data_IF_260095676372
#
_entry.id   IF_260095676372
#
_cell.length_a   1.000
_cell.length_b   1.000
_cell.length_c   1.000
_cell.angle_alpha   90.00
_cell.angle_beta   90.00
_cell.angle_gamma   90.00
#
_symmetry.space_group_name_H-M   'P 1'
#
loop_
_entity.id
_entity.type
_entity.pdbx_description
1 polymer ?
#
# COMPACT_ATOMS: atom_id res chain seq x y z
N UNK A 1 -31.56 -94.46 -14.51
CA UNK A 1 -31.60 -93.80 -12.89
C UNK A 1 -31.83 -92.68 -12.15
N UNK A 2 -32.51 -92.00 -11.62
CA UNK A 2 -32.35 -90.21 -11.16
C UNK A 2 -33.90 -89.83 -12.14
N UNK A 3 -34.67 -90.03 -11.68
CA UNK A 3 -35.86 -89.00 -10.83
C UNK A 3 -36.33 -87.93 -11.74
N UNK A 4 -37.81 -88.05 -11.99
CA UNK A 4 -39.20 -87.03 -11.95
C UNK A 4 -39.07 -85.84 -11.09
N UNK A 5 -40.19 -85.03 -11.79
CA UNK A 5 -40.80 -84.15 -11.22
C UNK A 5 -41.54 -83.10 -12.27
N UNK A 6 -42.66 -83.23 -12.35
CA UNK A 6 -43.84 -82.42 -13.07
C UNK A 6 -44.06 -81.02 -12.41
N UNK A 7 -44.43 -79.98 -13.36
CA UNK A 7 -44.90 -78.84 -12.85
C UNK A 7 -46.21 -78.37 -13.64
N UNK A 8 -47.22 -78.12 -13.64
CA UNK A 8 -48.30 -77.51 -14.07
C UNK A 8 -48.42 -76.09 -13.90
N UNK A 9 -49.01 -75.48 -14.96
CA UNK A 9 -49.98 -74.01 -15.10
C UNK A 9 -49.94 -73.58 -13.49
N UNK A 10 -49.42 -72.27 -13.77
CA UNK A 10 -50.63 -70.55 -13.53
C UNK A 10 -50.27 -69.82 -14.04
N UNK A 11 -51.18 -68.69 -14.88
CA UNK A 11 -50.74 -67.43 -15.90
C UNK A 11 -51.03 -66.08 -14.58
N UNK A 12 -49.41 -65.69 -14.12
CA UNK A 12 -49.66 -64.56 -13.33
C UNK A 12 -50.31 -63.39 -14.10
N UNK A 13 -51.23 -62.97 -13.76
CA UNK A 13 -51.96 -61.25 -14.46
C UNK A 13 -51.13 -59.96 -13.66
N UNK A 14 -50.59 -59.67 -14.61
CA UNK A 14 -49.55 -58.04 -14.43
C UNK A 14 -50.91 -57.26 -14.27
N UNK A 15 -50.92 -56.78 -13.01
CA UNK A 15 -51.70 -55.45 -12.58
C UNK A 15 -50.73 -54.46 -12.73
N UNK A 16 -51.31 -53.63 -13.60
CA UNK A 16 -50.64 -51.99 -13.70
C UNK A 16 -51.02 -51.15 -12.18
N UNK A 17 -50.11 -50.50 -11.69
CA UNK A 17 -50.54 -49.98 -10.46
C UNK A 17 -49.73 -48.38 -11.36
N UNK A 18 -50.76 -47.68 -11.22
CA UNK A 18 -50.36 -46.15 -11.37
C UNK A 18 -50.01 -44.94 -10.22
N UNK A 19 -48.60 -44.96 -10.00
CA UNK A 19 -48.30 -44.44 -8.74
C UNK A 19 -48.38 -42.78 -9.16
N UNK A 20 -49.77 -42.71 -8.98
CA UNK A 20 -49.75 -41.09 -8.87
C UNK A 20 -49.23 -40.56 -7.63
N UNK A 21 -47.97 -39.86 -7.73
CA UNK A 21 -47.04 -39.16 -6.24
C UNK A 21 -47.71 -37.87 -6.54
N UNK A 22 -48.60 -37.50 -5.79
CA UNK A 22 -48.77 -36.23 -5.20
C UNK A 22 -47.67 -35.88 -4.76
N UNK A 23 -47.41 -34.41 -4.70
CA UNK A 23 -46.68 -33.71 -4.51
C UNK A 23 -47.32 -33.13 -3.30
N UNK A 24 -46.37 -33.85 -1.77
CA UNK A 24 -46.57 -33.41 -0.59
C UNK A 24 -45.87 -32.02 -0.59
N UNK A 25 -46.38 -30.77 -0.27
CA UNK A 25 -45.31 -29.83 0.39
C UNK A 25 -45.20 -29.58 1.84
N UNK A 26 -43.67 -30.02 1.73
CA UNK A 26 -43.46 -30.20 3.14
C UNK A 26 -43.89 -28.97 4.26
N UNK A 27 -44.37 -29.14 5.07
CA UNK A 27 -44.51 -28.52 5.75
C UNK A 27 -43.68 -28.71 7.42
N UNK A 28 -42.98 -27.58 7.70
CA UNK A 28 -42.17 -27.99 8.95
C UNK A 28 -43.14 -27.63 10.44
N UNK A 29 -43.02 -28.37 10.77
CA UNK A 29 -43.81 -28.69 12.21
C UNK A 29 -42.97 -28.05 13.91
N UNK A 30 -43.06 -27.25 14.44
CA UNK A 30 -42.12 -26.82 15.66
C UNK A 30 -42.64 -28.05 16.41
N UNK A 31 -42.31 -28.67 17.48
CA UNK A 31 -42.37 -29.86 18.34
C UNK A 31 -41.49 -29.59 19.79
N UNK A 32 -41.99 -29.95 20.71
CA UNK A 32 -41.28 -30.28 22.05
C UNK A 32 -41.13 -31.74 22.21
N UNK A 33 -40.25 -32.18 22.67
CA UNK A 33 -40.07 -34.02 23.10
C UNK A 33 -38.66 -33.66 23.82
N UNK A 34 -39.49 -34.68 25.03
CA UNK A 34 -38.69 -34.11 26.41
C UNK A 34 -37.92 -32.94 26.81
N UNK A 35 -38.63 -31.92 26.29
CA UNK A 35 -38.07 -30.58 26.88
C UNK A 35 -37.23 -29.96 25.80
N UNK A 36 -37.18 -30.84 24.61
CA UNK A 36 -35.66 -30.22 23.71
C UNK A 36 -36.88 -29.74 22.54
N UNK A 37 -36.67 -28.84 21.58
CA UNK A 37 -37.45 -28.11 20.70
C UNK A 37 -37.20 -29.30 19.65
N UNK A 38 -37.42 -29.93 18.69
CA UNK A 38 -37.12 -30.63 17.13
C UNK A 38 -38.29 -29.59 16.17
N UNK A 39 -37.41 -29.90 14.98
CA UNK A 39 -38.73 -29.80 13.73
C UNK A 39 -39.22 -31.11 13.25
N UNK A 40 -39.97 -30.87 12.66
CA UNK A 40 -40.56 -32.31 11.72
C UNK A 40 -41.09 -32.11 11.02
N UNK A 41 -41.14 -33.00 9.82
CA UNK A 41 -42.37 -32.92 8.65
C UNK A 41 -43.59 -33.17 8.72
N UNK A 42 -43.60 -33.37 9.99
CA UNK A 42 -45.13 -33.87 10.73
C UNK A 42 -45.56 -33.35 12.03
N UNK A 43 -46.98 -33.30 12.14
CA UNK A 43 -47.42 -32.74 13.26
C UNK A 43 -47.23 -33.88 14.27
N UNK A 44 -47.09 -33.48 15.60
CA UNK A 44 -46.49 -34.06 16.44
C UNK A 44 -47.37 -34.18 17.75
N UNK A 45 -48.87 -33.40 17.70
CA UNK A 45 -50.05 -33.72 18.22
C UNK A 45 -50.92 -33.71 17.34
N UNK A 46 -52.12 -34.00 17.43
CA UNK A 46 -53.38 -33.57 16.97
C UNK A 46 -54.08 -32.10 16.78
N UNK A 47 -54.04 -31.19 16.04
CA UNK A 47 -54.11 -29.87 15.66
C UNK A 47 -52.87 -28.77 16.24
N UNK A 48 -51.85 -29.60 15.95
CA UNK A 48 -50.56 -28.50 15.63
C UNK A 48 -50.41 -27.91 14.56
N UNK A 49 -50.15 -26.85 14.62
CA UNK A 49 -50.17 -25.66 13.25
C UNK A 49 -48.88 -25.58 12.65
N UNK A 50 -48.31 -26.03 10.85
CA UNK A 50 -46.97 -25.50 11.08
C UNK A 50 -46.57 -24.44 11.14
N UNK A 51 -44.98 -23.81 10.79
CA UNK A 51 -44.54 -22.76 11.25
C UNK A 51 -44.29 -22.35 10.37
N UNK A 52 -44.82 -21.15 10.45
CA UNK A 52 -44.65 -19.93 8.88
C UNK A 52 -43.27 -19.77 8.45
N UNK A 53 -42.82 -20.53 7.62
CA UNK A 53 -41.59 -19.85 7.24
C UNK A 53 -41.73 -18.59 6.30
N UNK A 54 -41.04 -17.35 6.33
CA UNK A 54 -40.89 -16.75 5.26
C UNK A 54 -40.49 -16.86 4.28
N UNK A 55 -40.96 -16.41 3.17
CA UNK A 55 -40.45 -16.52 1.54
C UNK A 55 -38.77 -15.91 1.46
N UNK A 56 -38.14 -17.26 0.89
CA UNK A 56 -36.96 -16.89 0.71
C UNK A 56 -36.63 -15.57 0.48
N UNK A 57 -35.45 -13.97 0.66
CA UNK A 57 -35.64 -13.61 -0.57
C UNK A 57 -34.23 -13.45 -1.34
N UNK A 58 -34.30 -14.10 -2.00
CA UNK A 58 -33.50 -14.64 -3.08
C UNK A 58 -32.48 -13.28 -3.78
N UNK A 59 -31.34 -13.02 -3.44
CA UNK A 59 -30.48 -11.95 -3.65
C UNK A 59 -30.16 -12.35 -5.14
N UNK A 60 -30.09 -12.07 -6.36
CA UNK A 60 -29.55 -11.79 -7.33
C UNK A 60 -27.99 -11.87 -7.32
N UNK A 61 -27.36 -12.77 -7.95
CA UNK A 61 -26.33 -12.65 -8.00
C UNK A 61 -25.63 -10.92 -8.91
N UNK A 62 -25.16 -10.29 -8.43
CA UNK A 62 -24.66 -9.52 -9.46
C UNK A 62 -23.28 -9.50 -10.24
N UNK A 63 -23.55 -9.37 -11.44
CA UNK A 63 -22.69 -9.42 -12.67
C UNK A 63 -21.37 -8.74 -12.03
N UNK A 64 -20.56 -8.92 -11.27
CA UNK A 64 -19.25 -7.65 -10.99
C UNK A 64 -18.35 -8.20 -11.52
N UNK A 65 -17.15 -7.57 -11.96
CA UNK A 65 -15.93 -7.78 -12.33
C UNK A 65 -15.08 -8.80 -11.73
N UNK A 66 -14.54 -10.02 -12.63
CA UNK A 66 -14.05 -10.82 -11.81
C UNK A 66 -13.04 -10.39 -10.35
N UNK A 67 -13.01 -10.93 -8.99
CA UNK A 67 -12.09 -10.50 -7.95
C UNK A 67 -10.96 -10.54 -8.39
N UNK A 68 -10.25 -11.10 -8.94
CA UNK A 68 -9.22 -11.35 -9.71
C UNK A 68 -8.46 -10.17 -10.55
N UNK A 69 -9.58 -9.83 -11.46
CA UNK A 69 -8.83 -8.31 -12.27
C UNK A 69 -9.02 -7.28 -11.31
N UNK A 70 -10.05 -6.97 -10.30
CA UNK A 70 -10.04 -6.32 -9.23
C UNK A 70 -8.63 -5.92 -8.16
N UNK A 71 -8.35 -7.19 -7.62
CA UNK A 71 -7.13 -7.31 -7.36
C UNK A 71 -5.78 -6.81 -7.98
N UNK A 72 -5.55 -7.90 -9.09
CA UNK A 72 -4.72 -7.09 -9.85
C UNK A 72 -4.12 -5.26 -10.20
N UNK A 73 -5.59 -4.74 -10.47
CA UNK A 73 -5.52 -3.08 -10.36
C UNK A 73 -5.59 -2.49 -9.57
N UNK A 74 -5.53 -3.48 -8.26
CA UNK A 74 -4.81 -2.46 -6.89
C UNK A 74 -3.68 -2.31 -6.48
N UNK A 75 -2.96 -3.76 -7.13
CA UNK A 75 -1.54 -3.96 -6.91
C UNK A 75 -0.63 -3.46 -7.62
N UNK A 76 -1.02 -3.21 -8.97
CA UNK A 76 -0.36 -2.44 -9.51
C UNK A 76 -0.35 -0.60 -9.37
N UNK A 77 -1.47 -0.24 -8.89
CA UNK A 77 -2.04 1.15 -9.03
C UNK A 77 -0.91 1.15 -7.27
N UNK A 78 -1.08 0.41 -6.57
CA UNK A 78 0.37 0.44 -5.67
C UNK A 78 1.39 0.41 -6.19
N UNK A 79 1.83 -0.45 -6.77
CA UNK A 79 3.07 -0.62 -7.38
C UNK A 79 3.80 0.64 -7.74
N UNK A 80 2.87 1.17 -8.39
CA UNK A 80 3.53 2.64 -9.58
C UNK A 80 3.33 3.40 -8.69
N UNK A 81 2.49 3.39 -7.66
CA UNK A 81 2.54 5.08 -6.61
C UNK A 81 4.18 4.47 -5.50
N UNK A 82 4.28 3.55 -5.51
CA UNK A 82 5.69 2.88 -4.61
C UNK A 82 6.53 2.97 -5.27
N UNK A 83 6.87 3.16 -6.53
CA UNK A 83 7.58 3.26 -7.64
C UNK A 83 7.94 4.67 -7.97
N UNK A 84 6.78 5.25 -7.94
CA UNK A 84 7.18 6.96 -7.71
C UNK A 84 7.75 7.47 -6.79
N UNK A 85 7.22 6.90 -5.05
CA UNK A 85 7.75 7.25 -4.16
C UNK A 85 9.61 7.12 -4.29
N UNK A 86 9.31 5.70 -4.83
CA UNK A 86 11.13 5.48 -4.73
C UNK A 86 12.46 6.34 -5.09
N UNK A 87 11.25 6.40 -6.84
CA UNK A 87 12.04 7.09 -7.59
C UNK A 87 12.51 8.77 -6.57
N UNK A 88 11.44 9.27 -6.25
CA UNK A 88 11.56 10.55 -5.65
C UNK A 88 13.14 10.54 -4.87
N UNK A 89 12.94 9.52 -3.75
CA UNK A 89 13.87 8.99 -2.54
C UNK A 89 15.28 8.98 -3.65
N UNK A 90 15.20 7.94 -4.44
CA UNK A 90 16.70 7.68 -5.02
C UNK A 90 17.31 9.20 -5.19
N UNK A 91 16.41 9.77 -6.17
CA UNK A 91 16.81 11.22 -6.86
C UNK A 91 17.18 11.94 -6.00
N UNK A 92 16.09 12.09 -4.97
CA UNK A 92 16.60 12.74 -3.48
C UNK A 92 17.99 13.00 -2.82
N UNK A 93 18.28 10.93 -2.22
CA UNK A 93 19.44 10.84 -2.02
C UNK A 93 20.55 10.70 -2.95
N UNK A 94 20.97 10.07 -4.18
CA UNK A 94 21.44 11.24 -4.90
C UNK A 94 22.22 12.15 -5.26
N UNK A 95 21.63 13.04 -5.20
CA UNK A 95 21.56 14.67 -4.90
C UNK A 95 22.55 15.49 -3.79
N UNK A 96 21.83 14.71 -2.63
CA UNK A 96 22.40 14.70 -1.12
C UNK A 96 24.17 13.99 -1.20
N UNK A 97 23.80 12.50 -1.76
CA UNK A 97 25.54 12.10 -1.89
C UNK A 97 26.43 12.90 -2.72
N UNK A 98 25.79 13.27 -3.60
CA UNK A 98 26.99 13.75 -4.76
C UNK A 98 27.25 15.40 -4.23
N UNK A 99 26.33 16.17 -3.17
CA UNK A 99 26.46 17.57 -2.61
C UNK A 99 27.74 17.31 -1.43
N UNK A 100 27.44 16.08 -0.71
CA UNK A 100 28.44 15.82 0.44
C UNK A 100 29.60 15.14 -0.30
N UNK A 101 29.89 14.44 -1.40
CA UNK A 101 31.01 14.14 -2.10
C UNK A 101 31.78 15.43 -2.78
N UNK A 102 30.87 16.52 -3.00
CA UNK A 102 31.35 17.59 -3.51
C UNK A 102 32.08 18.76 -2.77
N UNK A 103 31.75 18.59 -1.68
CA UNK A 103 32.16 19.86 -0.40
C UNK A 103 33.34 19.01 0.58
N UNK A 104 33.46 17.39 0.24
CA UNK A 104 34.25 16.65 0.68
C UNK A 104 35.76 17.14 -0.45
N UNK A 105 35.33 16.99 -1.56
CA UNK A 105 36.79 17.08 -2.39
C UNK A 105 36.81 18.83 -2.80
N UNK A 106 35.89 19.59 -2.33
CA UNK A 106 36.58 21.01 -2.58
C UNK A 106 37.13 21.27 -0.82
N UNK A 107 37.16 20.70 0.02
CA UNK A 107 38.36 20.54 1.21
C UNK A 107 39.67 20.10 1.23
N UNK A 108 39.59 18.64 0.08
CA UNK A 108 40.84 18.32 -0.35
C UNK A 108 41.74 19.33 -1.49
N UNK A 109 40.84 19.95 -2.01
CA UNK A 109 41.60 21.20 -2.65
C UNK A 109 41.63 22.57 -2.39
N UNK A 110 41.27 23.07 -1.12
CA UNK A 110 41.28 23.62 -0.64
C UNK A 110 40.98 24.74 -1.13
N UNK A 111 39.26 24.38 -1.66
CA UNK A 111 38.70 25.39 -2.41
C UNK A 111 37.20 25.43 -1.23
N UNK A 112 36.60 26.99 -1.61
CA UNK A 112 35.38 27.15 -0.74
C UNK A 112 34.52 26.95 -1.50
N UNK A 113 33.40 26.45 -1.18
CA UNK A 113 32.21 26.20 -2.30
C UNK A 113 30.61 26.46 -0.87
N UNK A 114 29.44 26.52 -1.99
CA UNK A 114 28.66 26.96 -1.25
C UNK A 114 28.10 25.54 -0.62
N UNK A 115 27.54 25.31 0.70
CA UNK A 115 27.11 24.27 1.45
C UNK A 115 27.91 23.77 2.41
N UNK A 116 29.23 24.55 2.10
CA UNK A 116 30.40 24.05 3.70
C UNK A 116 29.92 25.29 4.44
N UNK A 117 30.27 24.68 6.10
CA UNK A 117 30.08 25.26 7.25
C UNK A 117 31.12 26.49 7.24
N UNK A 118 30.73 27.48 8.19
CA UNK A 118 31.75 28.61 8.59
C UNK A 118 33.07 28.20 9.21
N UNK A 119 33.24 27.17 9.68
CA UNK A 119 34.48 26.33 10.31
C UNK A 119 35.35 26.19 9.45
N UNK A 120 34.45 25.21 8.27
CA UNK A 120 35.66 24.80 7.02
C UNK A 120 35.85 25.53 6.36
N UNK A 121 35.46 26.87 5.82
CA UNK A 121 35.58 28.17 5.41
C UNK A 121 36.87 28.87 6.44
N UNK A 122 37.02 28.64 7.55
CA UNK A 122 37.64 29.61 8.40
C UNK A 122 39.35 28.47 8.46
N UNK A 123 39.22 27.00 8.59
CA UNK A 123 40.42 26.15 8.64
C UNK A 123 41.01 26.31 7.12
N UNK A 124 40.35 26.54 5.94
CA UNK A 124 40.88 26.57 4.54
C UNK A 124 41.34 28.00 3.88
N UNK A 125 40.54 29.24 4.59
CA UNK A 125 41.45 30.58 4.52
C UNK A 125 41.76 31.63 5.98
N UNK A 126 41.59 30.65 6.70
CA UNK A 126 41.61 31.52 7.75
C UNK A 126 40.77 32.30 8.69
N UNK A 127 41.11 33.62 9.27
CA UNK A 127 39.98 34.36 9.92
C UNK A 127 39.83 35.78 8.54
N UNK A 128 38.48 35.77 8.53
CA UNK A 128 38.29 36.68 7.36
C UNK A 128 38.75 38.41 7.88
N UNK A 129 38.97 38.98 7.38
CA UNK A 129 39.24 40.52 7.28
C UNK A 129 37.90 41.59 7.85
N UNK A 130 37.44 41.19 7.18
CA UNK A 130 35.80 41.83 7.12
C UNK A 130 34.50 41.00 7.52
N UNK A 131 34.11 41.15 8.68
CA UNK A 131 32.76 40.36 8.52
C UNK A 131 31.49 41.40 8.48
N UNK A 132 30.66 41.71 8.16
CA UNK A 132 29.26 42.15 7.53
C UNK A 132 28.24 40.93 8.09
N UNK A 133 27.30 41.53 9.45
CA UNK A 133 26.31 40.58 9.43
C UNK A 133 25.33 41.70 9.27
N UNK A 134 24.02 40.87 9.11
CA UNK A 134 22.46 41.23 8.98
C UNK A 134 21.63 40.15 8.86
N UNK A 135 20.21 40.52 9.32
CA UNK A 135 19.61 39.64 10.03
C UNK A 135 18.03 39.99 8.76
N UNK A 136 17.39 39.06 8.56
CA UNK A 136 15.93 39.14 7.74
C UNK A 136 15.35 37.87 7.55
N UNK A 137 13.94 38.10 7.82
CA UNK A 137 12.97 37.20 7.35
C UNK A 137 13.63 35.94 7.07
N UNK A 138 14.83 35.48 6.68
CA UNK A 138 14.80 33.84 6.16
C UNK A 138 16.04 33.23 7.60
N UNK A 139 16.70 34.12 8.21
CA UNK A 139 18.02 34.22 8.93
C UNK A 139 18.95 35.13 9.20
N UNK A 140 20.13 34.72 9.84
CA UNK A 140 21.15 35.25 9.70
C UNK A 140 21.90 35.69 8.53
N UNK A 141 22.73 36.34 7.76
CA UNK A 141 23.31 36.34 6.91
C UNK A 141 24.59 37.14 6.88
N UNK A 142 25.88 36.64 6.76
CA UNK A 142 27.24 36.95 7.20
C UNK A 142 27.67 37.67 5.59
N UNK A 143 28.50 38.22 5.51
CA UNK A 143 29.57 38.47 4.28
C UNK A 143 30.56 38.80 4.78
N UNK A 144 31.22 37.60 4.47
CA UNK A 144 33.28 37.85 4.79
C UNK A 144 33.84 38.11 3.73
N UNK A 145 34.97 38.98 3.93
CA UNK A 145 36.37 39.08 3.03
C UNK A 145 37.20 38.74 3.19
N UNK A 146 37.57 37.97 2.55
CA UNK A 146 39.21 37.67 2.21
C UNK A 146 39.86 38.47 1.46
N UNK A 147 41.41 39.10 2.23
CA UNK A 147 41.96 39.29 0.84
C UNK A 147 42.66 38.10 0.44
N UNK A 148 42.94 37.74 -0.96
CA UNK A 148 44.10 36.71 -1.12
C UNK A 148 45.28 36.97 -1.81
N UNK A 149 46.24 36.65 -1.44
CA UNK A 149 47.54 38.12 -2.51
C UNK A 149 47.75 37.23 -3.57
N UNK A 150 47.28 36.18 -3.91
CA UNK A 150 47.41 35.59 -4.82
C UNK A 150 46.41 35.41 -6.04
N UNK A 151 45.28 35.41 -5.64
CA UNK A 151 43.36 35.60 -6.21
C UNK A 151 42.94 36.74 -6.28
N UNK A 152 43.08 37.75 -5.50
CA UNK A 152 42.25 39.12 -5.30
C UNK A 152 41.58 38.82 -4.61
N UNK A 153 40.57 39.91 -3.89
CA UNK A 153 39.43 39.60 -3.02
C UNK A 153 38.84 38.38 -3.23
N UNK A 154 38.31 38.08 -2.06
CA UNK A 154 37.04 36.56 -2.09
C UNK A 154 36.21 36.70 -1.21
N UNK A 155 34.80 37.33 -1.52
CA UNK A 155 33.94 37.25 -0.46
C UNK A 155 32.57 35.89 -0.41
N UNK A 156 32.87 35.49 0.85
CA UNK A 156 31.82 34.36 1.15
C UNK A 156 30.65 34.99 1.73
N UNK A 157 29.42 34.46 1.26
CA UNK A 157 28.19 34.71 1.70
C UNK A 157 27.68 33.98 2.86
N UNK A 158 27.58 33.61 4.06
CA UNK A 158 26.44 32.46 4.85
C UNK A 158 25.24 33.16 5.33
N UNK A 159 24.63 31.88 5.25
CA UNK A 159 23.26 32.08 5.85
C UNK A 159 23.33 30.91 6.73
N UNK A 160 22.96 31.41 8.06
CA UNK A 160 22.90 30.46 9.15
C UNK A 160 23.68 29.26 9.17
N UNK A 161 25.10 30.23 9.29
CA UNK A 161 26.75 29.45 9.16
C UNK A 161 26.64 28.83 8.15
N UNK A 162 25.88 28.42 7.25
CA UNK A 162 26.39 27.89 5.93
C UNK A 162 26.99 28.78 4.49
N UNK A 163 27.98 28.49 4.01
CA UNK A 163 28.30 29.65 2.57
C UNK A 163 26.83 28.81 1.78
N UNK A 164 26.37 30.28 1.27
CA UNK A 164 25.01 30.23 0.21
C UNK A 164 25.81 31.00 -1.41
N UNK A 165 27.00 31.39 -1.09
CA UNK A 165 27.20 31.94 -2.62
C UNK A 165 29.06 32.66 -1.97
N UNK A 166 29.95 32.63 -2.76
CA UNK A 166 31.19 32.61 -2.96
C UNK A 166 31.77 33.30 -4.15
N UNK A 167 32.16 34.53 -4.33
CA UNK A 167 32.51 35.67 -5.40
C UNK A 167 34.28 35.92 -5.25
N UNK A 168 34.71 35.56 -6.13
CA UNK A 168 36.32 36.22 -6.12
C UNK A 168 36.29 37.07 -7.58
N UNK A 169 37.43 38.23 -7.12
CA UNK A 169 37.62 39.33 -8.04
C UNK A 169 38.82 39.31 -8.38
N UNK A 170 39.19 38.70 -9.38
CA UNK A 170 40.73 38.22 -9.66
C UNK A 170 41.41 39.95 -10.45
N UNK A 171 42.51 40.51 -9.27
CA UNK A 171 42.88 42.00 -10.13
C UNK A 171 43.68 41.54 -11.37
N UNK A 172 43.13 41.53 -12.83
CA UNK A 172 44.32 41.62 -13.63
C UNK A 172 45.30 42.37 -13.06
N UNK A 173 46.75 41.74 -13.22
CA UNK A 173 47.93 42.28 -13.18
C UNK A 173 48.35 42.46 -14.57
N UNK A 174 48.15 43.72 -15.14
CA UNK A 174 48.64 44.33 -15.88
C UNK A 174 49.89 44.47 -15.98
#
# INVERSE_FOLDING_TARGET
>A
MSNVAAASCLPVVVAATVLWSTAANAEIYHCVVDGVPKFSDKPCHAGDAPVSVPDVTVVPAQKSEPLARQHDARVQAYQKARAEEDAAWGDEYAARVADEARIRNARVRGEVVTGMSDDDVRKLLGDPQRVATRTNARGRIQSWSYNDSEHGRVTVTLQDDIVVDVRSSKTRSH
#
